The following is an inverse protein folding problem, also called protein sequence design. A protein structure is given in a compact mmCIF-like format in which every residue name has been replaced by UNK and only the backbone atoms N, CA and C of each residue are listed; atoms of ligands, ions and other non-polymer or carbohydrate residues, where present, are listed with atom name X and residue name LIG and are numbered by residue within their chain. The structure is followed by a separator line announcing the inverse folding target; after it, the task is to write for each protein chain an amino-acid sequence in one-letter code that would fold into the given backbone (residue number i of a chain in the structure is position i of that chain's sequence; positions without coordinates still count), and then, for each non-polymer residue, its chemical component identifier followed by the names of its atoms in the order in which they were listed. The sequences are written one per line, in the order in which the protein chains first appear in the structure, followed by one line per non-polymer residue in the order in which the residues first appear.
data_IF_199370735845
#
_entry.id   IF_199370735845
#
_cell.length_a   1.000
_cell.length_b   1.000
_cell.length_c   1.000
_cell.angle_alpha   90.00
_cell.angle_beta   90.00
_cell.angle_gamma   90.00
#
_symmetry.space_group_name_H-M   'P 1'
#
loop_
_entity.id
_entity.type
_entity.pdbx_description
1 polymer ?
#
# COMPACT_ATOMS: atom_id res chain seq x y z
N UNK A 1 10.41 23.43 -2.12
CA UNK A 1 10.60 23.02 -1.83
C UNK A 1 10.60 22.10 -2.13
N UNK A 2 10.31 21.45 -2.27
CA UNK A 2 10.43 20.89 -2.39
C UNK A 2 9.64 20.00 -2.67
N UNK A 3 9.62 20.04 -3.22
CA UNK A 3 8.64 18.81 -3.38
C UNK A 3 8.94 18.01 -3.35
N UNK A 4 7.79 18.20 -2.70
CA UNK A 4 7.92 16.98 -2.95
C UNK A 4 7.12 15.68 -3.47
N UNK A 5 8.03 15.40 -3.77
CA UNK A 5 7.59 14.39 -3.71
C UNK A 5 6.83 13.44 -2.73
N UNK A 6 5.99 13.02 -3.60
CA UNK A 6 4.25 12.68 -2.75
C UNK A 6 4.67 10.83 -2.68
N UNK A 7 5.27 10.54 -1.27
CA UNK A 7 5.05 9.32 -0.60
C UNK A 7 4.35 9.74 0.31
N UNK A 8 2.98 9.07 0.18
CA UNK A 8 2.28 8.17 1.23
C UNK A 8 2.05 6.92 1.62
N UNK A 9 2.13 7.28 3.23
CA UNK A 9 2.13 5.92 4.22
C UNK A 9 0.95 6.16 4.47
N UNK A 10 0.49 4.24 4.52
CA UNK A 10 -0.49 3.97 5.17
C UNK A 10 -0.20 2.37 6.18
N UNK A 11 -0.91 2.85 7.54
CA UNK A 11 -0.73 1.49 7.82
C UNK A 11 -2.08 0.66 8.64
N UNK A 12 -2.07 -0.01 7.64
CA UNK A 12 -3.71 -0.96 7.50
C UNK A 12 -3.12 -2.56 8.61
N UNK A 13 -1.93 -2.55 9.36
CA UNK A 13 -2.04 -3.19 10.13
C UNK A 13 -3.20 -3.51 11.10
N UNK A 14 -3.48 -4.76 11.73
CA UNK A 14 -4.82 -4.78 12.59
C UNK A 14 -5.70 -4.69 12.11
N UNK A 15 -6.16 -4.42 10.77
CA UNK A 15 -7.22 -4.69 10.13
C UNK A 15 -7.05 -5.52 9.60
N UNK A 16 -9.04 -5.45 9.74
CA UNK A 16 -9.68 -6.84 9.09
C UNK A 16 -10.37 -7.04 8.04
N UNK A 17 -10.25 -7.71 6.62
CA UNK A 17 -10.59 -7.71 5.44
C UNK A 17 -12.45 -7.43 5.68
N UNK A 18 -12.76 -5.72 4.86
CA UNK A 18 -11.87 -5.57 3.78
C UNK A 18 -11.72 -4.59 3.88
N UNK A 19 -10.99 -3.99 5.35
CA UNK A 19 -10.58 -2.25 5.44
C UNK A 19 -9.35 -1.83 5.32
N UNK A 20 -8.33 -3.30 4.97
CA UNK A 20 -7.00 -2.95 4.19
C UNK A 20 -6.79 -2.41 2.82
N UNK A 21 -8.20 -3.21 1.82
CA UNK A 21 -8.26 -3.04 1.01
C UNK A 21 -8.89 -1.33 0.04
N UNK A 22 -9.79 -0.61 1.42
CA UNK A 22 -10.94 -0.48 1.82
C UNK A 22 -9.76 1.25 1.90
N UNK A 23 -8.96 1.28 2.84
CA UNK A 23 -8.11 2.35 2.91
C UNK A 23 -7.23 2.47 1.84
N UNK A 24 -6.45 1.86 1.11
CA UNK A 24 -5.58 1.54 -0.06
C UNK A 24 -6.27 2.05 -0.87
N UNK A 25 -7.16 1.90 -1.44
CA UNK A 25 -7.86 2.43 -2.57
C UNK A 25 -8.31 4.10 -2.38
N UNK A 26 -8.49 4.44 -1.10
CA UNK A 26 -9.12 5.95 -0.95
C UNK A 26 -7.66 6.47 -0.75
N UNK A 27 -6.21 5.78 -0.02
CA UNK A 27 -5.30 6.50 -0.28
C UNK A 27 -4.72 6.62 -1.90
N UNK A 28 -4.97 6.18 -2.73
CA UNK A 28 -4.47 6.32 -4.32
C UNK A 28 -5.78 6.88 -5.11
N UNK A 29 -6.59 7.71 -4.10
CA UNK A 29 -7.57 8.48 -5.08
C UNK A 29 -6.60 9.75 -5.39
N UNK A 30 -5.48 9.97 -4.32
CA UNK A 30 -4.97 11.53 -4.75
C UNK A 30 -3.70 11.13 -6.02
N UNK A 31 -3.68 10.21 -6.19
CA UNK A 31 -2.64 9.41 -7.07
C UNK A 31 -1.53 10.01 -6.91
N UNK A 32 -0.64 9.78 -5.72
CA UNK A 32 0.68 9.41 -5.57
C UNK A 32 1.69 8.70 -6.28
N UNK A 33 2.50 9.54 -6.18
CA UNK A 33 3.65 8.62 -7.12
C UNK A 33 4.12 7.72 -6.55
N UNK A 34 4.72 7.56 -4.89
CA UNK A 34 4.82 6.47 -4.25
C UNK A 34 3.76 6.35 -3.32
N UNK A 35 3.46 4.98 -2.62
CA UNK A 35 2.82 4.76 -1.64
C UNK A 35 3.44 3.47 -0.98
N UNK A 36 3.49 3.78 0.32
CA UNK A 36 4.47 2.74 0.92
C UNK A 36 3.08 2.01 2.53
N UNK A 37 3.19 0.97 1.78
CA UNK A 37 1.47 0.43 2.86
C UNK A 37 2.59 -1.01 4.32
N UNK A 38 1.99 -0.74 5.07
CA UNK A 38 2.88 -1.25 6.14
C UNK A 38 1.00 -2.37 6.53
N UNK A 39 1.36 -3.85 5.86
CA UNK A 39 0.34 -4.78 6.47
C UNK A 39 0.62 -5.89 6.79
N UNK A 40 -0.13 -6.73 8.34
CA UNK A 40 0.51 -8.13 9.05
C UNK A 40 -0.50 -9.30 8.84
N UNK A 41 -0.42 -9.28 7.67
CA UNK A 41 -1.47 -10.49 7.05
C UNK A 41 -1.29 -10.90 5.72
N UNK A 42 -1.06 -11.86 4.99
CA UNK A 42 -0.98 -12.32 3.51
C UNK A 42 -2.03 -11.95 3.16
N UNK A 43 -3.33 -12.02 3.94
CA UNK A 43 -4.57 -11.43 2.62
C UNK A 43 -4.55 -10.77 2.12
N UNK A 44 -4.44 -9.77 3.61
CA UNK A 44 -3.93 -8.09 3.55
C UNK A 44 -3.19 -7.66 1.92
N UNK A 45 -1.96 -7.97 2.37
CA UNK A 45 -1.04 -8.13 1.56
C UNK A 45 -1.45 -8.68 -0.02
N UNK A 46 -1.60 -9.71 -0.19
CA UNK A 46 -2.39 -9.89 -1.73
C UNK A 46 -3.40 -8.79 -2.63
N UNK A 47 -4.33 -8.81 -0.94
CA UNK A 47 -5.20 -7.71 -1.70
C UNK A 47 -5.04 -6.51 -1.81
N UNK A 48 -3.58 -5.98 -1.41
CA UNK A 48 -3.34 -4.86 -2.06
C UNK A 48 -2.36 -4.32 -2.73
N UNK A 49 -1.74 -5.64 -3.08
CA UNK A 49 -0.51 -5.77 -3.78
C UNK A 49 -1.58 -5.75 -5.63
N UNK A 50 -2.87 -6.94 -4.95
CA UNK A 50 -3.30 -6.70 -6.59
C UNK A 50 -4.36 -5.20 -6.96
N UNK A 51 -4.47 -4.78 -5.88
CA UNK A 51 -5.19 -3.26 -6.10
C UNK A 51 -4.22 -2.26 -7.02
N UNK A 52 -2.92 -2.42 -5.87
CA UNK A 52 -2.21 -1.71 -6.29
C UNK A 52 -1.79 -1.81 -8.04
N UNK A 53 -1.09 -2.95 -8.34
CA UNK A 53 -0.62 -3.38 -9.70
C UNK A 53 -2.13 -3.16 -10.83
N UNK A 54 -3.65 -3.07 -10.12
CA UNK A 54 -4.14 -2.83 -11.08
C UNK A 54 -4.42 -1.25 -11.73
N UNK A 55 -4.04 -0.72 -10.33
CA UNK A 55 -3.94 1.10 -10.88
C UNK A 55 -2.98 1.21 -11.37
N UNK A 56 -2.01 0.63 -11.79
CA UNK A 56 -0.47 0.76 -12.51
C UNK A 56 0.78 1.13 -12.27
N UNK A 57 0.39 0.96 -10.62
CA UNK A 57 1.83 0.71 -9.74
C UNK A 57 2.53 -0.43 -9.92
N UNK A 58 3.87 0.06 -10.36
CA UNK A 58 4.56 -1.15 -9.85
C UNK A 58 5.11 -1.38 -8.38
N UNK A 59 4.89 -2.67 -7.88
CA UNK A 59 5.08 -3.19 -6.42
C UNK A 59 5.80 -3.83 -6.00
N UNK A 60 6.64 -3.61 -5.05
CA UNK A 60 7.59 -4.05 -4.38
C UNK A 60 7.18 -4.71 -3.24
N UNK A 61 7.25 -6.01 -2.53
CA UNK A 61 6.79 -6.34 -1.40
C UNK A 61 7.84 -7.15 -0.38
N UNK A 62 8.43 -6.15 1.10
CA UNK A 62 9.42 -6.84 2.12
C UNK A 62 8.65 -7.53 3.10
N UNK A 63 9.38 -8.45 2.97
CA UNK A 63 8.96 -9.41 5.03
C UNK A 63 9.81 -8.91 5.71
N UNK A 64 8.93 -8.44 6.96
CA UNK A 64 9.86 -8.18 8.14
C UNK A 64 9.01 -8.85 9.12
N UNK A 65 9.35 -9.99 10.17
CA UNK A 65 9.02 -10.56 10.54
C UNK A 65 7.71 -11.06 10.29
N UNK A 66 6.65 -10.78 11.12
CA UNK A 66 5.32 -10.90 10.87
C UNK A 66 4.56 -9.86 9.85
N UNK A 67 5.50 -8.51 9.39
CA UNK A 67 5.27 -8.10 8.79
C UNK A 67 5.22 -7.72 7.51
N UNK A 68 4.77 -6.58 6.77
CA UNK A 68 5.08 -6.66 5.07
C UNK A 68 4.73 -5.46 4.79
N UNK A 69 5.86 -4.96 4.13
CA UNK A 69 6.20 -3.33 3.38
C UNK A 69 5.96 -3.35 1.83
N UNK A 70 4.54 -2.76 1.74
CA UNK A 70 4.32 -2.92 0.27
C UNK A 70 4.56 -1.63 -0.52
N UNK A 71 5.71 -1.31 -1.51
CA UNK A 71 5.90 -0.22 -1.77
C UNK A 71 5.41 -0.52 -3.14
N UNK A 72 4.56 1.00 -3.68
CA UNK A 72 4.18 1.21 -4.78
C UNK A 72 4.37 2.44 -5.55
N UNK A 73 4.71 1.91 -6.60
CA UNK A 73 5.68 3.49 -7.66
C UNK A 73 4.88 3.43 -8.85
N UNK A 74 5.10 4.76 -9.45
CA UNK A 74 4.62 5.10 -10.89
C UNK A 74 4.69 6.36 -11.43
#
# INVERSE_FOLDING_TARGET
MREERIMKELDVRGLSCPMPLMHTKRAIEDNPSQILIHADSGTAKANVVALLSDEGYSVTVDEDGDEYRITGSR
#
